data_IF_804992584657
#
_entry.id   IF_804992584657
#
_cell.length_a   1.000
_cell.length_b   1.000
_cell.length_c   1.000
_cell.angle_alpha   90.00
_cell.angle_beta   90.00
_cell.angle_gamma   90.00
#
_symmetry.space_group_name_H-M   'P 1'
#
loop_
_entity.id
_entity.type
_entity.pdbx_description
1 polymer ?
#
# COMPACT_ATOMS: atom_id res chain seq x y z
N UNK A 1 -4.20 12.37 68.84
CA UNK A 1 -3.30 11.46 68.44
C UNK A 1 -3.10 11.89 67.20
N UNK A 2 -2.36 12.41 66.58
CA UNK A 2 -2.16 13.43 65.31
C UNK A 2 -1.46 12.20 63.93
N UNK A 3 -2.69 12.13 63.06
CA UNK A 3 -2.49 11.23 61.98
C UNK A 3 -0.83 11.21 61.22
N UNK A 4 -0.20 10.23 60.82
CA UNK A 4 0.84 10.51 60.64
C UNK A 4 0.94 10.55 58.93
N UNK A 5 1.50 11.56 58.44
CA UNK A 5 1.76 11.78 57.30
C UNK A 5 2.09 10.61 56.17
N UNK A 6 1.32 10.71 55.02
CA UNK A 6 2.37 9.33 54.05
C UNK A 6 3.75 10.17 53.64
N UNK A 7 4.61 9.07 53.79
CA UNK A 7 6.01 9.08 53.33
C UNK A 7 6.04 9.65 52.11
N UNK A 8 6.37 10.65 51.31
CA UNK A 8 6.46 11.49 50.11
C UNK A 8 7.36 10.12 49.80
N UNK A 9 7.51 10.20 47.73
CA UNK A 9 8.06 8.54 47.43
C UNK A 9 9.59 9.09 47.46
N UNK A 10 10.83 8.02 47.66
CA UNK A 10 11.91 8.36 47.56
C UNK A 10 12.29 8.85 46.30
N UNK A 11 12.84 9.95 45.81
CA UNK A 11 13.31 10.24 44.18
C UNK A 11 14.62 9.55 43.97
N UNK A 12 15.10 8.76 44.56
CA UNK A 12 15.96 7.69 43.75
C UNK A 12 15.27 6.81 43.36
N UNK A 13 13.74 6.29 43.76
CA UNK A 13 13.26 4.83 43.43
C UNK A 13 12.15 5.65 42.21
N UNK A 14 11.88 6.67 42.08
CA UNK A 14 11.31 7.28 41.17
C UNK A 14 11.27 7.44 39.75
N UNK A 15 12.83 7.82 40.23
CA UNK A 15 13.86 7.82 39.02
C UNK A 15 14.37 6.49 38.93
N UNK A 16 14.55 5.46 39.12
CA UNK A 16 14.26 4.23 38.92
C UNK A 16 13.29 3.65 38.20
N UNK A 17 12.49 3.85 38.76
CA UNK A 17 11.04 3.45 38.10
C UNK A 17 10.91 3.89 36.36
N UNK A 18 11.13 5.49 36.04
CA UNK A 18 10.75 6.22 34.56
C UNK A 18 11.66 5.22 33.94
N UNK A 19 13.64 4.81 34.26
CA UNK A 19 14.32 5.01 33.92
C UNK A 19 13.79 3.39 33.03
N UNK A 20 13.47 2.22 34.11
CA UNK A 20 12.75 1.21 33.33
C UNK A 20 11.80 1.43 32.08
N UNK A 21 10.76 2.34 32.48
CA UNK A 21 9.36 2.37 31.84
C UNK A 21 10.00 3.23 30.22
N UNK A 22 11.17 3.98 30.51
CA UNK A 22 11.77 4.75 29.04
C UNK A 22 12.55 3.65 28.25
N UNK A 23 12.93 2.56 28.51
CA UNK A 23 13.78 1.63 28.48
C UNK A 23 12.90 0.37 27.71
N UNK A 24 12.11 -0.28 28.47
CA UNK A 24 10.93 -1.24 27.47
C UNK A 24 10.06 0.31 26.12
N UNK A 25 9.93 1.63 26.77
CA UNK A 25 8.95 2.23 25.76
C UNK A 25 9.84 2.34 24.19
N UNK A 26 11.27 2.66 24.87
CA UNK A 26 12.13 3.07 23.36
C UNK A 26 12.67 1.45 22.97
N UNK A 27 12.59 0.23 23.30
CA UNK A 27 12.56 -0.98 22.45
C UNK A 27 11.33 -1.57 22.20
N UNK A 28 10.07 -0.96 22.54
CA UNK A 28 8.51 -0.84 21.26
C UNK A 28 8.89 0.40 20.40
N UNK A 29 9.38 1.07 20.33
CA UNK A 29 10.01 2.64 19.54
C UNK A 29 10.55 1.91 18.58
N UNK A 30 11.65 1.12 19.10
CA UNK A 30 13.04 0.59 17.70
C UNK A 30 12.40 -0.27 16.73
N UNK A 31 11.40 -1.41 18.10
CA UNK A 31 11.16 -2.72 16.92
C UNK A 31 9.91 -1.74 15.71
N UNK A 32 8.53 -1.06 16.23
CA UNK A 32 8.06 -0.72 15.37
C UNK A 32 8.17 0.31 14.39
N UNK A 33 9.68 1.46 14.31
CA UNK A 33 10.24 1.66 13.31
C UNK A 33 11.13 0.73 12.74
N UNK A 34 11.81 0.21 12.93
CA UNK A 34 12.34 -1.29 12.70
C UNK A 34 11.44 -2.04 11.19
N UNK A 35 10.63 -2.23 11.89
CA UNK A 35 8.95 -3.30 11.16
C UNK A 35 8.80 -2.15 9.71
N UNK A 36 8.91 -1.19 10.05
CA UNK A 36 8.55 0.43 8.91
C UNK A 36 9.22 0.20 8.15
N UNK A 37 10.72 0.47 8.78
CA UNK A 37 12.28 0.43 7.41
C UNK A 37 12.30 -0.61 6.89
N UNK A 38 11.94 -1.94 7.18
CA UNK A 38 12.13 -2.94 6.65
C UNK A 38 11.32 -3.23 5.40
N UNK A 39 9.81 -2.78 5.73
CA UNK A 39 8.44 -3.06 4.80
C UNK A 39 8.62 -1.75 3.73
N UNK A 40 9.39 -0.81 4.17
CA UNK A 40 9.55 0.26 3.04
C UNK A 40 10.67 -0.06 2.23
N UNK A 41 11.46 -0.76 3.07
CA UNK A 41 13.01 -1.30 2.00
C UNK A 41 12.70 -2.59 1.20
N UNK A 42 11.74 -3.44 1.35
CA UNK A 42 11.15 -4.12 0.82
C UNK A 42 10.59 -3.63 -0.62
N UNK A 43 9.74 -2.91 -0.25
CA UNK A 43 8.85 -1.81 -1.42
C UNK A 43 9.97 -1.73 -2.58
N UNK A 44 10.68 -0.55 -2.29
CA UNK A 44 11.88 0.20 -2.43
C UNK A 44 12.49 -0.94 -3.79
N UNK A 45 12.82 -2.14 -3.25
CA UNK A 45 13.68 -2.93 -3.84
C UNK A 45 12.63 -3.55 -4.86
N UNK A 46 11.53 -4.32 -4.66
CA UNK A 46 10.77 -4.57 -5.47
C UNK A 46 10.45 -3.78 -6.76
N UNK A 47 9.79 -2.20 -6.31
CA UNK A 47 9.67 -1.07 -7.11
C UNK A 47 10.78 -1.25 -8.00
N UNK A 48 12.19 -1.21 -7.88
CA UNK A 48 13.39 -0.83 -8.69
C UNK A 48 13.33 -1.80 -9.49
N UNK A 49 13.24 -3.03 -9.22
CA UNK A 49 13.06 -4.23 -10.19
C UNK A 49 11.96 -4.57 -10.97
N UNK A 50 10.84 -3.97 -10.67
CA UNK A 50 9.67 -3.51 -10.94
C UNK A 50 9.89 -3.22 -12.40
N UNK A 51 10.20 -1.48 -11.93
CA UNK A 51 10.32 -0.44 -12.85
C UNK A 51 11.25 -0.77 -13.67
N UNK A 52 12.21 -1.75 -13.63
CA UNK A 52 13.37 -2.30 -14.92
C UNK A 52 12.32 -2.90 -15.84
N UNK A 53 12.02 -4.20 -15.42
CA UNK A 53 10.92 -5.01 -16.42
C UNK A 53 9.47 -4.41 -17.02
N UNK A 54 9.13 -3.46 -16.02
CA UNK A 54 7.98 -2.65 -17.01
C UNK A 54 8.68 -1.63 -18.00
N UNK A 55 9.63 -1.16 -17.27
CA UNK A 55 10.36 -0.38 -18.66
C UNK A 55 10.35 -1.15 -19.94
N UNK A 56 11.17 -2.43 -19.58
CA UNK A 56 11.49 -3.22 -20.98
C UNK A 56 10.36 -3.80 -21.37
N UNK A 57 9.41 -4.17 -21.04
CA UNK A 57 8.04 -4.11 -21.29
C UNK A 57 7.80 -3.13 -22.46
N UNK A 58 7.27 -1.79 -22.08
CA UNK A 58 7.35 -0.50 -22.71
C UNK A 58 7.72 -0.18 -23.80
N UNK A 59 9.12 -0.56 -23.84
CA UNK A 59 10.27 -0.31 -25.09
C UNK A 59 9.58 -1.14 -25.91
N UNK A 60 9.52 -2.65 -25.10
CA UNK A 60 9.43 -3.67 -26.65
C UNK A 60 8.02 -3.28 -27.56
N UNK A 61 6.79 -2.79 -26.49
CA UNK A 61 5.53 -2.37 -27.09
C UNK A 61 5.20 -1.24 -27.24
N UNK A 62 6.46 0.05 -27.06
CA UNK A 62 6.64 1.07 -28.17
C UNK A 62 7.02 0.58 -29.40
N UNK A 63 7.92 -0.12 -29.92
CA UNK A 63 8.00 -0.99 -31.29
C UNK A 63 6.48 -1.37 -32.34
N UNK A 64 5.72 -1.90 -31.66
CA UNK A 64 4.44 -2.15 -32.35
C UNK A 64 2.97 -1.15 -32.63
N UNK A 65 3.87 0.67 -31.92
CA UNK A 65 2.77 1.36 -31.78
C UNK A 65 3.67 2.67 -33.13
N UNK A 66 4.11 2.10 -33.59
CA UNK A 66 5.39 2.56 -35.13
C UNK A 66 5.45 1.76 -36.56
N UNK A 67 5.12 2.32 -37.50
CA UNK A 67 5.13 1.41 -38.42
C UNK A 67 6.56 0.65 -38.54
N UNK A 68 6.30 -0.41 -38.73
CA UNK A 68 7.83 -1.20 -39.24
C UNK A 68 8.39 -1.10 -39.79
N UNK A 69 9.58 -0.40 -39.90
CA UNK A 69 10.37 0.03 -41.73
C UNK A 69 10.36 -1.25 -42.46
N UNK A 70 10.12 -2.65 -41.93
CA UNK A 70 10.66 -4.14 -42.82
C UNK A 70 9.32 -4.03 -43.50
N UNK A 71 7.94 -3.75 -42.71
CA UNK A 71 6.64 -4.31 -43.61
C UNK A 71 6.52 -2.51 -44.66
N UNK A 72 6.94 -1.74 -44.23
CA UNK A 72 7.02 -0.67 -45.34
C UNK A 72 8.07 -0.82 -46.16
N UNK A 73 8.85 -1.64 -46.05
CA UNK A 73 9.88 -2.18 -47.06
C UNK A 73 8.79 -2.84 -48.13
N UNK A 74 8.05 -4.35 -47.15
CA UNK A 74 7.25 -5.15 -48.22
C UNK A 74 6.50 -4.53 -49.03
N UNK A 75 6.09 -3.45 -48.31
CA UNK A 75 4.90 -2.74 -49.29
C UNK A 75 4.84 -2.09 -50.25
N UNK A 76 6.22 -1.57 -50.09
CA UNK A 76 6.70 -0.97 -51.19
C UNK A 76 7.38 -1.67 -52.66
N UNK A 77 7.91 -3.11 -51.92
CA UNK A 77 8.88 -3.89 -53.17
C UNK A 77 6.94 -4.57 -53.72
N UNK A 78 6.03 -4.78 -52.63
CA UNK A 78 5.09 -5.18 -53.60
C UNK A 78 4.60 -4.39 -55.06
N UNK A 79 4.40 -2.98 -54.43
CA UNK A 79 4.04 -1.75 -55.51
C UNK A 79 5.15 -1.56 -56.60
N UNK A 80 6.16 -1.81 -56.33
CA UNK A 80 7.34 -2.13 -57.53
C UNK A 80 7.12 -3.24 -58.49
N UNK A 81 6.74 -4.11 -57.76
CA UNK A 81 6.77 -5.60 -58.32
C UNK A 81 5.34 -5.24 -59.32
N UNK A 82 4.09 -4.87 -58.97
CA UNK A 82 3.02 -4.59 -59.83
C UNK A 82 3.06 -3.50 -60.80
N UNK A 83 3.94 -2.85 -60.16
CA UNK A 83 4.26 -1.62 -61.82
C UNK A 83 4.85 -2.22 -62.46
N UNK A 84 6.22 -3.23 -62.36
CA UNK A 84 6.93 -3.57 -63.12
C UNK A 84 5.93 -4.81 -64.20
N UNK A 85 5.19 -5.29 -63.37
CA UNK A 85 4.56 -6.30 -64.43
C UNK A 85 3.49 -5.76 -64.82
N UNK A 86 3.29 -4.97 -64.42
CA UNK A 86 1.78 -3.94 -65.38
C UNK A 86 2.62 -3.18 -66.72
N UNK A 87 3.57 -2.52 -66.50
CA UNK A 87 4.48 -2.06 -67.33
C UNK A 87 4.65 -2.90 -68.78
N UNK A 88 5.25 -4.43 -68.56
CA UNK A 88 5.29 -5.44 -69.90
C UNK A 88 3.99 -5.45 -70.21
N UNK A 89 2.85 -5.39 -69.89
CA UNK A 89 1.77 -5.61 -70.57
C UNK A 89 0.80 -4.00 -71.00
N UNK A 90 1.67 -3.23 -70.76
CA UNK A 90 0.73 -1.50 -71.19
C UNK A 90 -0.31 -1.62 -70.75
N UNK A 91 -0.57 -1.62 -69.24
CA UNK A 91 -1.48 -1.50 -68.66
C UNK A 91 -0.45 -0.64 -67.59
N UNK A 92 -1.13 1.15 -67.33
CA UNK A 92 -0.80 1.53 -66.11
C UNK A 92 -1.56 1.17 -65.30
N UNK A 93 -0.70 0.67 -64.19
CA UNK A 93 -0.95 0.15 -62.91
C UNK A 93 -1.09 1.95 -62.08
N UNK A 94 -2.19 2.08 -61.64
CA UNK A 94 -2.53 3.35 -60.53
C UNK A 94 -1.53 2.67 -59.10
N UNK A 95 -0.95 3.97 -58.46
CA UNK A 95 -0.06 3.86 -57.64
C UNK A 95 -0.68 3.11 -56.29
N UNK A 96 -0.10 1.65 -55.61
CA UNK A 96 -1.24 1.19 -54.74
C UNK A 96 -1.30 2.33 -53.58
N UNK A 97 -2.49 2.60 -53.01
CA UNK A 97 -2.63 3.53 -51.79
C UNK A 97 -2.07 2.66 -50.62
N UNK A 98 -0.73 3.21 -49.92
CA UNK A 98 -0.64 3.12 -48.48
C UNK A 98 -1.22 3.25 -47.69
N UNK A 99 -1.99 2.11 -47.01
CA UNK A 99 -3.26 2.85 -45.68
C UNK A 99 -2.37 4.10 -44.71
N UNK A 100 -3.02 4.54 -44.26
CA UNK A 100 -2.12 5.38 -43.32
C UNK A 100 -1.69 4.83 -42.03
N UNK A 101 -0.93 4.62 -41.33
CA UNK A 101 -0.68 3.32 -40.68
C UNK A 101 -1.49 3.88 -39.32
N UNK A 102 -2.30 2.85 -38.62
CA UNK A 102 -3.38 3.19 -37.17
C UNK A 102 -2.55 2.08 -36.10
N UNK A 103 -2.09 2.31 -35.50
CA UNK A 103 -1.98 1.30 -34.42
C UNK A 103 -3.49 0.82 -33.64
N UNK A 104 -2.98 -0.72 -33.22
CA UNK A 104 -3.92 -1.63 -32.88
C UNK A 104 -4.37 -1.32 -31.36
N UNK A 105 -5.65 -1.34 -31.18
CA UNK A 105 -6.43 -1.01 -29.67
C UNK A 105 -5.35 -1.72 -28.69
N UNK A 106 -5.13 -3.01 -29.19
CA UNK A 106 -4.37 -4.08 -27.87
C UNK A 106 -3.27 -3.27 -27.53
N UNK A 107 -2.25 -2.85 -28.49
CA UNK A 107 -1.16 -2.35 -27.83
C UNK A 107 -1.29 -1.10 -27.43
N UNK A 108 -1.90 -0.18 -27.98
CA UNK A 108 -2.36 1.43 -27.25
C UNK A 108 -2.45 0.67 -25.77
N UNK A 109 -3.73 0.20 -25.62
CA UNK A 109 -4.41 -0.26 -24.21
C UNK A 109 -3.48 -0.86 -23.51
N UNK A 110 -2.21 -2.06 -24.11
CA UNK A 110 -1.44 -2.39 -22.85
C UNK A 110 -0.48 -1.55 -22.81
N UNK A 111 0.25 -0.17 -23.66
CA UNK A 111 0.96 0.54 -23.21
C UNK A 111 0.08 2.02 -21.79
N UNK A 112 -0.76 2.00 -22.58
CA UNK A 112 -1.29 2.68 -21.03
C UNK A 112 -1.33 1.84 -19.57
N UNK A 113 -1.82 0.67 -19.88
CA UNK A 113 -1.48 -0.60 -18.19
C UNK A 113 -0.54 -0.67 -18.30
N UNK A 114 0.72 -0.65 -18.69
CA UNK A 114 1.83 -0.37 -18.17
C UNK A 114 2.75 0.60 -17.67
N UNK A 115 1.87 1.47 -18.07
CA UNK A 115 2.69 3.46 -17.83
C UNK A 115 1.90 3.40 -16.66
N UNK A 116 0.68 3.05 -16.74
CA UNK A 116 -0.45 3.37 -15.29
C UNK A 116 0.26 2.27 -14.42
N UNK A 117 1.13 1.27 -14.64
CA UNK A 117 1.23 0.26 -13.73
C UNK A 117 2.85 0.73 -12.68
N UNK A 118 3.62 1.62 -14.23
CA UNK A 118 5.07 1.68 -13.49
C UNK A 118 4.55 3.01 -12.76
N UNK A 119 3.84 3.88 -12.76
CA UNK A 119 3.19 5.46 -12.25
C UNK A 119 2.99 5.28 -10.76
N UNK A 120 1.89 4.23 -10.65
CA UNK A 120 1.66 3.20 -9.60
C UNK A 120 2.88 2.96 -8.27
N UNK A 121 3.46 2.19 -9.09
CA UNK A 121 4.65 1.49 -8.68
C UNK A 121 6.07 2.56 -8.21
N UNK A 122 6.22 3.33 -8.67
CA UNK A 122 6.95 5.17 -8.80
C UNK A 122 6.31 5.29 -7.26
N UNK A 123 5.29 5.68 -7.42
CA UNK A 123 4.14 6.18 -6.24
C UNK A 123 4.19 5.49 -5.01
N UNK A 124 4.00 4.34 -4.71
CA UNK A 124 3.93 3.07 -3.57
C UNK A 124 5.54 3.03 -3.46
N UNK A 125 6.91 3.56 -4.14
CA UNK A 125 8.33 3.96 -3.64
C UNK A 125 8.24 5.11 -2.76
N UNK A 126 7.77 6.70 -3.53
CA UNK A 126 7.47 7.67 -2.85
C UNK A 126 6.83 7.29 -1.40
N UNK A 127 5.53 6.68 -1.24
CA UNK A 127 4.77 6.66 -0.34
C UNK A 127 5.64 5.53 0.55
N UNK A 128 6.49 4.74 0.56
CA UNK A 128 7.22 4.15 1.14
C UNK A 128 8.83 4.86 1.83
N UNK A 129 9.41 5.55 0.81
CA UNK A 129 10.11 6.92 1.36
C UNK A 129 9.76 7.81 2.15
N UNK A 130 8.44 8.31 2.37
CA UNK A 130 8.17 8.90 3.03
C UNK A 130 7.78 8.26 4.32
N UNK A 131 7.40 7.51 4.47
CA UNK A 131 7.36 6.23 6.06
C UNK A 131 8.30 6.06 6.21
N UNK A 132 9.12 5.95 5.57
CA UNK A 132 10.41 5.78 6.12
C UNK A 132 11.42 7.13 6.96
N UNK A 133 11.32 7.90 6.23
CA UNK A 133 11.41 9.32 6.65
C UNK A 133 10.66 9.47 8.05
N UNK A 134 9.37 9.36 8.18
CA UNK A 134 9.09 9.84 9.29
C UNK A 134 9.15 8.75 10.81
N UNK A 135 9.28 7.27 10.06
CA UNK A 135 9.88 6.25 11.47
C UNK A 135 11.45 6.85 11.52
N UNK A 136 12.09 7.56 11.02
CA UNK A 136 13.54 7.91 11.36
C UNK A 136 13.09 9.09 11.98
N UNK A 137 12.40 10.35 11.84
CA UNK A 137 12.05 11.53 12.36
C UNK A 137 11.38 11.22 13.32
N UNK A 138 10.32 10.35 14.17
CA UNK A 138 9.52 9.61 15.01
C UNK A 138 10.62 9.48 16.29
N UNK A 139 11.97 8.48 15.37
CA UNK A 139 12.52 8.14 16.32
C UNK A 139 13.42 9.30 16.89
N UNK A 140 13.89 10.10 16.32
CA UNK A 140 14.46 11.38 16.28
C UNK A 140 14.84 12.10 17.66
N UNK A 141 13.22 12.71 17.65
CA UNK A 141 12.06 13.42 18.49
C UNK A 141 11.90 12.62 19.25
N UNK A 142 12.18 11.45 19.64
CA UNK A 142 11.77 10.28 20.94
C UNK A 142 12.89 10.23 21.89
N UNK A 143 13.56 10.36 21.41
CA UNK A 143 15.54 10.51 22.09
C UNK A 143 15.95 11.95 22.47
N UNK A 144 15.23 12.78 21.51
CA UNK A 144 15.96 14.71 21.61
C UNK A 144 16.08 15.22 23.14
N UNK A 145 15.54 14.51 23.95
CA UNK A 145 15.23 15.20 25.46
C UNK A 145 15.76 14.50 26.64
N UNK A 146 16.42 14.73 27.21
CA UNK A 146 17.35 14.31 27.86
C UNK A 146 16.74 13.90 29.43
N UNK A 147 15.41 14.95 29.78
CA UNK A 147 15.27 14.49 31.02
C UNK A 147 13.61 13.25 30.90
N UNK A 148 13.35 12.12 31.34
CA UNK A 148 12.72 11.46 31.19
C UNK A 148 11.40 11.75 31.32
N UNK A 149 10.86 12.37 32.01
CA UNK A 149 9.59 12.92 32.30
C UNK A 149 9.11 13.98 30.96
N UNK A 150 9.90 14.81 30.46
CA UNK A 150 9.96 15.64 29.44
C UNK A 150 9.44 14.71 27.81
N UNK A 151 10.41 13.96 27.91
CA UNK A 151 10.45 12.86 26.57
C UNK A 151 9.40 11.46 26.67
N UNK A 152 8.89 11.66 27.75
CA UNK A 152 7.38 11.05 27.80
C UNK A 152 6.81 11.81 27.33
N UNK A 153 6.53 12.89 28.00
CA UNK A 153 5.40 13.96 27.18
C UNK A 153 5.57 13.88 25.39
N UNK A 154 6.51 13.91 25.31
CA UNK A 154 7.05 13.96 23.62
C UNK A 154 6.78 12.82 23.06
N UNK A 155 6.85 11.87 23.36
CA UNK A 155 6.87 10.20 22.95
C UNK A 155 5.01 9.99 23.19
N UNK A 156 4.22 10.40 24.70
CA UNK A 156 2.86 10.66 24.02
C UNK A 156 2.33 11.33 23.27
N UNK A 157 2.82 12.45 22.82
CA UNK A 157 2.33 13.72 21.92
C UNK A 157 2.52 12.97 20.68
N UNK A 158 3.56 12.48 20.13
CA UNK A 158 3.76 11.96 18.80
C UNK A 158 3.20 10.37 18.57
N UNK A 159 2.94 9.61 19.35
CA UNK A 159 1.49 8.54 19.49
C UNK A 159 0.40 9.13 19.33
N UNK A 160 0.32 9.83 20.61
CA UNK A 160 -1.51 10.49 19.50
C UNK A 160 -1.78 11.14 18.65
N UNK A 161 -0.80 12.07 18.00
CA UNK A 161 -0.58 12.51 16.54
C UNK A 161 -0.60 11.13 15.17
N UNK A 162 0.34 10.43 15.83
CA UNK A 162 0.36 9.53 14.65
C UNK A 162 -1.18 8.98 14.31
N UNK A 163 -1.78 8.48 16.19
CA UNK A 163 -2.88 7.82 16.17
C UNK A 163 -4.27 8.87 15.06
N UNK A 164 -4.19 10.01 15.65
CA UNK A 164 -4.99 11.22 15.39
C UNK A 164 -4.81 11.61 13.67
N UNK A 165 -3.73 11.45 13.20
CA UNK A 165 -3.78 11.16 11.80
C UNK A 165 -3.69 10.11 11.02
N UNK A 166 -3.84 8.69 11.51
CA UNK A 166 -4.56 7.66 11.32
C UNK A 166 -3.09 7.02 10.01
N UNK A 167 -2.33 7.13 11.17
CA UNK A 167 -0.82 6.81 10.13
C UNK A 167 -0.60 5.10 9.93
N UNK A 168 -1.73 4.27 10.61
CA UNK A 168 -1.96 3.26 10.36
C UNK A 168 -2.27 2.78 8.80
N UNK A 169 -3.13 3.73 8.25
CA UNK A 169 -3.12 3.57 6.98
C UNK A 169 -2.42 3.99 6.16
N UNK A 170 -1.33 4.89 6.56
CA UNK A 170 -0.35 5.55 5.69
C UNK A 170 0.56 4.10 5.48
N UNK A 171 0.84 3.37 6.20
CA UNK A 171 1.91 1.75 6.05
C UNK A 171 0.96 0.88 5.26
N UNK A 172 -0.55 1.45 5.20
CA UNK A 172 -1.08 -0.05 4.21
C UNK A 172 -1.14 0.87 2.76
N UNK A 173 -0.97 2.04 2.62
CA UNK A 173 -1.12 2.79 1.14
C UNK A 173 0.19 2.41 0.10
N UNK A 174 1.16 2.62 0.56
CA UNK A 174 2.40 1.86 -0.57
C UNK A 174 2.08 0.46 -1.28
N UNK A 175 1.56 -0.89 0.12
CA UNK A 175 1.86 -1.76 -0.43
C UNK A 175 0.56 -1.68 -1.39
N UNK A 176 -0.30 -1.84 -1.06
CA UNK A 176 -1.65 -1.34 -1.80
C UNK A 176 -1.35 -1.22 -3.27
N UNK A 177 -0.61 0.58 -3.50
CA UNK A 177 -0.60 0.98 -4.86
C UNK A 177 0.22 0.12 -5.49
N UNK A 178 1.40 -0.78 -4.99
CA UNK A 178 1.92 -1.64 -5.68
C UNK A 178 1.19 -3.39 -6.07
N UNK A 179 0.48 -3.67 -5.11
CA UNK A 179 -0.64 -4.73 -5.79
C UNK A 179 -1.24 -4.37 -7.16
N UNK A 180 -1.73 -3.32 -7.16
CA UNK A 180 -2.38 -2.38 -8.50
C UNK A 180 -1.12 -2.53 -9.38
N UNK A 181 -0.17 -1.59 -9.41
CA UNK A 181 0.56 -1.98 -10.43
C UNK A 181 0.71 -3.50 -11.21
N UNK A 182 1.16 -5.00 -9.74
CA UNK A 182 1.72 -5.75 -10.65
C UNK A 182 -0.05 -6.11 -11.39
N UNK A 183 -1.34 -5.68 -11.02
CA UNK A 183 -2.25 -6.16 -11.66
C UNK A 183 -2.50 -5.78 -12.68
N UNK A 184 -2.05 -4.77 -13.41
CA UNK A 184 -2.16 -3.49 -14.61
C UNK A 184 -1.00 -4.06 -15.34
N UNK A 185 -0.22 -4.34 -14.98
CA UNK A 185 1.01 -5.15 -15.53
C UNK A 185 0.55 -6.47 -16.13
N UNK A 186 -0.02 -7.72 -15.06
CA UNK A 186 -0.15 -8.84 -15.40
C UNK A 186 -1.67 -8.39 -16.86
N UNK A 187 -2.14 -7.45 -16.58
CA UNK A 187 -3.35 -7.43 -17.46
C UNK A 187 -2.80 -6.69 -18.90
N UNK A 188 -1.50 -5.74 -18.47
CA UNK A 188 -0.72 -5.42 -20.43
C UNK A 188 -1.08 -6.42 -20.87
N UNK A 189 0.36 -7.71 -19.85
CA UNK A 189 0.56 -8.98 -20.62
C UNK A 189 -0.27 -9.46 -21.43
N UNK A 190 -1.57 -9.59 -21.10
CA UNK A 190 -2.59 -10.21 -21.48
C UNK A 190 -3.09 -9.25 -23.10
N UNK A 191 -2.92 -8.27 -23.09
CA UNK A 191 -3.44 -7.15 -24.04
C UNK A 191 -2.21 -7.42 -25.03
N UNK A 192 -0.57 -7.93 -25.11
CA UNK A 192 0.22 -7.50 -25.28
C UNK A 192 -0.26 -9.15 -26.20
N UNK A 193 -0.23 -10.35 -25.83
CA UNK A 193 0.04 -11.22 -26.16
C UNK A 193 -1.17 -11.84 -27.22
N UNK A 194 -2.58 -11.03 -26.97
CA UNK A 194 -3.89 -11.31 -27.35
C UNK A 194 -3.42 -11.30 -29.06
N UNK A 195 -2.96 -10.28 -29.47
CA UNK A 195 -2.79 -10.21 -30.77
C UNK A 195 -0.99 -11.17 -31.89
N UNK A 196 -0.83 -11.34 -30.97
CA UNK A 196 0.72 -11.89 -31.04
C UNK A 196 0.93 -13.82 -31.12
N UNK A 197 0.23 -14.02 -30.20
CA UNK A 197 0.30 -15.57 -29.76
C UNK A 197 -0.88 -15.76 -29.26
N UNK A 198 -2.16 -16.76 -29.62
CA UNK A 198 -3.27 -17.09 -28.81
C UNK A 198 -2.82 -18.32 -27.55
N UNK A 199 -2.04 -19.02 -28.19
CA UNK A 199 -1.08 -19.74 -26.83
C UNK A 199 -0.99 -19.00 -25.64
N UNK A 200 0.50 -18.21 -25.88
CA UNK A 200 1.09 -17.44 -24.93
C UNK A 200 -0.30 -16.62 -24.14
N UNK A 201 -1.03 -16.46 -24.91
CA UNK A 201 -2.36 -15.53 -24.60
C UNK A 201 -3.09 -16.29 -22.99
N UNK A 202 -3.41 -17.31 -23.49
CA UNK A 202 -4.14 -18.40 -22.74
C UNK A 202 -3.60 -18.63 -21.59
N UNK A 203 -2.03 -19.14 -21.85
CA UNK A 203 -1.32 -19.73 -20.88
C UNK A 203 -0.88 -18.93 -19.29
N UNK A 204 -0.59 -17.46 -20.24
CA UNK A 204 -0.97 -16.00 -19.03
C UNK A 204 -2.00 -16.11 -18.46
N UNK A 205 -3.41 -16.35 -19.39
CA UNK A 205 -4.79 -15.92 -18.77
C UNK A 205 -4.84 -16.92 -17.09
N UNK A 206 -4.51 -17.90 -17.88
CA UNK A 206 -4.53 -18.81 -16.83
C UNK A 206 -3.72 -18.77 -15.49
N UNK A 207 -2.79 -18.17 -16.07
CA UNK A 207 -1.58 -18.39 -14.38
C UNK A 207 -1.69 -16.87 -13.82
N UNK A 208 -2.23 -16.13 -14.56
CA UNK A 208 -2.80 -14.66 -14.16
C UNK A 208 -4.38 -14.61 -13.24
N UNK A 209 -5.27 -15.72 -13.42
CA UNK A 209 -6.68 -15.74 -13.15
C UNK A 209 -6.34 -16.55 -12.05
N UNK A 210 -5.29 -17.28 -11.72
CA UNK A 210 -5.32 -18.48 -10.30
C UNK A 210 -4.73 -17.41 -9.96
N UNK A 211 -3.56 -16.53 -9.99
CA UNK A 211 -2.98 -15.81 -9.29
C UNK A 211 -3.55 -15.10 -7.97
N UNK A 212 -5.04 -14.45 -9.34
CA UNK A 212 -5.63 -13.26 -9.17
C UNK A 212 -6.87 -13.52 -8.11
N UNK A 213 -7.44 -15.00 -8.48
CA UNK A 213 -8.30 -15.59 -7.23
C UNK A 213 -7.85 -15.88 -5.94
N UNK A 214 -6.49 -16.79 -5.82
CA UNK A 214 -6.30 -16.93 -4.97
C UNK A 214 -6.06 -15.23 -4.21
N UNK A 215 -5.42 -14.61 -4.99
CA UNK A 215 -5.73 -13.14 -3.78
C UNK A 215 -6.86 -12.96 -3.60
N UNK A 216 -7.75 -12.71 -4.04
CA UNK A 216 -9.21 -12.61 -4.27
C UNK A 216 -9.70 -13.45 -2.81
N UNK A 217 -9.71 -14.45 -2.89
CA UNK A 217 -9.78 -15.08 -1.61
C UNK A 217 -9.24 -15.17 -0.36
N UNK A 218 -7.89 -15.12 0.12
CA UNK A 218 -7.37 -14.10 0.93
C UNK A 218 -7.95 -12.93 1.24
N UNK A 219 -7.92 -12.19 -0.14
CA UNK A 219 -8.92 -10.57 0.95
C UNK A 219 -9.98 -11.22 1.67
N UNK A 220 -10.95 -12.12 0.66
CA UNK A 220 -12.34 -12.13 1.60
C UNK A 220 -12.42 -12.70 2.69
N UNK A 221 -11.37 -14.03 2.89
CA UNK A 221 -11.05 -14.78 3.90
C UNK A 221 -11.58 -13.99 5.23
N UNK A 222 -11.02 -13.21 5.97
CA UNK A 222 -11.55 -12.04 7.16
C UNK A 222 -12.74 -11.96 7.38
N UNK A 223 -13.30 -11.92 6.51
CA UNK A 223 -14.90 -11.42 6.45
C UNK A 223 -15.88 -12.58 6.69
N UNK A 224 -15.69 -13.77 6.54
CA UNK A 224 -16.26 -15.03 6.80
C UNK A 224 -15.52 -15.69 8.10
N UNK A 225 -14.80 -15.76 8.59
CA UNK A 225 -13.93 -15.80 9.73
C UNK A 225 -13.12 -14.76 9.83
N UNK A 226 -13.52 -13.85 11.14
CA UNK A 226 -12.67 -13.27 11.87
C UNK A 226 -11.76 -13.52 12.72
N UNK A 227 -11.29 -14.32 12.78
CA UNK A 227 -10.07 -15.27 13.46
C UNK A 227 -8.79 -16.00 12.72
N UNK A 228 -9.02 -15.42 10.96
CA UNK A 228 -8.34 -15.93 10.26
C UNK A 228 -6.97 -15.08 10.11
N UNK A 229 -5.99 -15.49 9.63
CA UNK A 229 -4.44 -14.98 10.07
C UNK A 229 -4.02 -14.12 8.81
N UNK A 230 -4.90 -14.62 7.57
CA UNK A 230 -4.88 -13.85 6.52
C UNK A 230 -4.96 -12.47 6.54
N UNK A 231 -3.87 -11.17 6.51
CA UNK A 231 -4.42 -9.85 6.25
C UNK A 231 -4.05 -9.55 5.60
N UNK A 232 -4.57 -8.99 4.32
CA UNK A 232 -4.00 -8.15 2.74
C UNK A 232 -3.97 -6.72 3.16
N UNK A 233 -3.19 -5.86 2.78
CA UNK A 233 -3.53 -4.52 2.75
C UNK A 233 -4.69 -4.22 2.48
N UNK A 234 -5.14 -4.74 1.55
CA UNK A 234 -6.60 -4.17 0.68
C UNK A 234 -8.02 -4.82 1.65
N UNK A 235 -7.76 -6.15 2.30
CA UNK A 235 -8.56 -6.35 3.13
C UNK A 235 -8.89 -4.81 4.02
N UNK A 236 -7.87 -4.73 4.92
CA UNK A 236 -7.67 -3.99 5.94
C UNK A 236 -8.42 -2.50 5.42
N UNK A 237 -8.03 -2.22 4.43
CA UNK A 237 -8.41 -0.93 3.87
C UNK A 237 -9.76 -1.12 3.60
N UNK A 238 -10.58 -2.35 2.80
CA UNK A 238 -11.59 -2.09 2.50
C UNK A 238 -12.85 -2.68 3.95
N UNK A 239 -11.97 -2.92 5.00
CA UNK A 239 -12.91 -3.26 6.19
C UNK A 239 -13.32 -1.88 7.12
N UNK A 240 -12.10 -0.76 6.48
CA UNK A 240 -12.23 0.70 6.98
C UNK A 240 -13.25 1.42 6.70
N UNK A 241 -13.39 1.31 4.85
CA UNK A 241 -14.18 1.83 4.22
C UNK A 241 -15.55 1.75 4.31
N UNK A 242 -15.60 0.13 4.85
CA UNK A 242 -17.23 -0.11 4.95
C UNK A 242 -17.66 0.88 6.12
N UNK A 243 -16.79 0.26 7.33
CA UNK A 243 -17.20 0.94 8.59
C UNK A 243 -17.27 2.61 8.55
N UNK A 244 -16.66 2.88 7.60
CA UNK A 244 -16.86 4.88 7.18
C UNK A 244 -18.49 4.65 6.29
N UNK A 245 -18.48 4.06 5.49
CA UNK A 245 -19.67 4.12 4.46
C UNK A 245 -20.85 3.91 5.18
N UNK A 246 -20.94 2.93 6.22
CA UNK A 246 -21.86 2.92 7.07
C UNK A 246 -22.20 3.95 8.50
N UNK A 247 -21.14 4.94 8.89
CA UNK A 247 -21.06 5.70 9.58
C UNK A 247 -22.00 7.27 8.58
N UNK A 248 -21.57 6.98 7.19
CA UNK A 248 -21.92 7.84 6.50
C UNK A 248 -23.43 7.95 5.67
N UNK A 249 -23.81 6.36 6.09
CA UNK A 249 -24.77 5.93 5.38
C UNK A 249 -26.17 5.88 6.55
N UNK A 250 -25.65 5.92 7.78
CA UNK A 250 -26.68 6.01 9.42
C UNK A 250 -27.33 7.24 9.37
N UNK A 251 -27.20 8.38 8.89
CA UNK A 251 -27.96 9.65 9.27
C UNK A 251 -29.14 9.74 8.05
N UNK A 252 -28.90 8.81 7.23
CA UNK A 252 -29.90 8.60 6.10
C UNK A 252 -31.03 7.30 6.42
N UNK A 253 -30.58 6.33 6.93
CA UNK A 253 -31.62 5.39 7.64
C UNK A 253 -32.15 5.60 9.18
N UNK A 254 -33.23 5.54 9.40
CA UNK A 254 -33.61 5.89 10.87
C UNK A 254 -33.16 4.94 11.47
N UNK A 255 -32.53 4.75 12.59
CA UNK A 255 -31.87 4.10 13.40
C UNK A 255 -30.92 5.17 14.85
N UNK A 256 -30.76 6.15 14.63
CA UNK A 256 -29.36 6.48 14.99
C UNK A 256 -28.62 6.66 16.62
N UNK A 257 -29.44 5.92 17.33
CA UNK A 257 -29.00 5.53 18.36
C UNK A 257 -28.30 4.31 18.81
N UNK A 258 -28.78 3.02 18.10
CA UNK A 258 -27.86 1.75 18.46
C UNK A 258 -26.47 1.65 17.42
N UNK A 259 -26.76 2.10 16.26
CA UNK A 259 -25.59 2.18 15.85
C UNK A 259 -24.21 3.27 15.94
N UNK A 260 -24.45 4.18 16.70
CA UNK A 260 -23.47 5.24 17.20
C UNK A 260 -23.04 4.42 18.82
N UNK A 261 -23.57 3.92 19.12
CA UNK A 261 -23.57 3.38 20.84
C UNK A 261 -22.92 2.00 20.02
N UNK A 262 -22.86 1.41 19.08
CA UNK A 262 -22.06 0.13 18.67
C UNK A 262 -20.62 1.00 17.67
N UNK A 263 -20.55 1.72 17.01
CA UNK A 263 -19.78 2.46 16.87
C UNK A 263 -18.65 3.14 17.86
N UNK A 264 -19.44 3.70 19.09
CA UNK A 264 -18.61 4.07 20.94
C UNK A 264 -18.58 2.76 21.49
N UNK A 265 -18.76 1.61 21.08
CA UNK A 265 -18.76 1.03 21.71
C UNK A 265 -17.41 -0.10 21.31
N UNK A 266 -17.32 0.08 20.06
CA UNK A 266 -16.05 -0.65 18.92
C UNK A 266 -15.42 0.50 18.96
N UNK A 267 -14.88 1.98 19.02
CA UNK A 267 -14.03 2.53 19.04
C UNK A 267 -13.50 2.59 20.12
N UNK A 268 -14.30 2.12 21.61
CA UNK A 268 -13.99 1.86 22.90
C UNK A 268 -13.19 0.11 22.94
N UNK A 269 -13.49 -0.26 21.92
CA UNK A 269 -13.09 -1.95 21.84
C UNK A 269 -11.69 -2.25 21.33
N UNK A 270 -11.39 -1.29 20.41
CA UNK A 270 -10.18 -0.83 19.80
C UNK A 270 -9.54 0.03 20.79
N UNK A 271 -9.86 0.90 20.79
CA UNK A 271 -9.55 1.72 22.14
C UNK A 271 -9.31 1.17 23.38
N UNK A 272 -10.45 0.04 23.17
CA UNK A 272 -10.18 -0.88 24.65
C UNK A 272 -9.06 -2.04 25.09
N UNK A 273 -8.55 -2.65 22.95
CA UNK A 273 -7.22 -3.27 22.96
C UNK A 273 -6.01 -2.34 22.68
N UNK A 274 -6.26 -1.56 21.94
CA UNK A 274 -4.75 -0.43 22.30
C UNK A 274 -4.70 0.56 23.72
N UNK A 275 -5.94 0.94 24.04
CA UNK A 275 -5.84 1.34 25.56
C UNK A 275 -6.20 0.64 26.43
N UNK A 276 -6.23 -0.81 26.47
CA UNK A 276 -6.11 -1.76 27.63
C UNK A 276 -4.60 -2.10 27.26
N UNK A 277 -3.51 -1.79 26.42
CA UNK A 277 -2.51 -2.32 26.53
C UNK A 277 -1.75 -1.10 27.08
N UNK A 278 -2.24 0.54 26.53
CA UNK A 278 -1.76 1.19 27.34
C UNK A 278 -2.48 2.14 28.77
N UNK A 279 -3.54 1.48 29.12
CA UNK A 279 -4.58 1.19 30.16
C UNK A 279 -3.65 -0.14 30.86
N UNK A 280 -3.20 -1.39 30.46
CA UNK A 280 -2.58 -2.22 31.48
C UNK A 280 -1.47 -1.43 31.95
N UNK A 281 -0.99 -0.64 31.67
CA UNK A 281 0.22 0.43 32.05
C UNK A 281 -0.62 1.25 32.52
N UNK A 282 -1.29 1.89 32.44
CA UNK A 282 -2.26 3.58 33.13
C UNK A 282 -2.68 2.37 34.91
N UNK A 283 -3.42 1.25 34.73
CA UNK A 283 -4.16 0.50 35.68
C UNK A 283 -2.69 -0.14 36.79
N UNK A 284 -1.99 -0.37 36.25
CA UNK A 284 -0.59 -0.40 37.41
C UNK A 284 -0.12 0.55 37.93
N UNK A 285 -0.53 2.64 36.81
CA UNK A 285 -0.24 3.60 37.56
C UNK A 285 -1.53 3.44 38.85
N UNK A 286 -2.90 3.56 38.45
CA UNK A 286 -3.85 3.61 39.20
C UNK A 286 -3.86 2.44 40.41
N UNK A 287 -4.05 0.99 40.22
CA UNK A 287 -3.65 -0.02 41.21
C UNK A 287 -2.58 0.50 42.27
N UNK A 288 -2.00 1.06 41.95
CA UNK A 288 -0.77 1.34 43.10
C UNK A 288 -1.39 2.61 43.66
N UNK A 289 -2.33 3.16 43.52
CA UNK A 289 -3.19 4.27 44.31
C UNK A 289 -3.96 4.29 45.51
N UNK A 290 -3.99 2.60 45.81
CA UNK A 290 -4.77 2.33 47.02
C UNK A 290 -3.68 1.86 48.38
N UNK A 291 -2.63 1.78 47.39
CA UNK A 291 -1.00 1.39 48.39
C UNK A 291 -0.33 2.49 49.06
N UNK A 292 -0.63 3.76 48.96
CA UNK A 292 -0.05 5.07 48.53
C UNK A 292 -1.26 5.72 49.84
N UNK A 293 -1.60 5.13 50.30
CA UNK A 293 -2.70 6.25 51.54
C UNK A 293 -2.81 5.53 52.82
N UNK A 294 -2.46 4.37 53.18
CA UNK A 294 -2.51 3.21 54.33
C UNK A 294 -1.32 2.77 54.64
N UNK A 295 0.35 2.74 54.15
CA UNK A 295 1.01 2.19 54.39
C UNK A 295 2.05 3.16 54.77
#
# INVERSE_FOLDING_TARGET
MKPSQPNSPNPDEENQDWSEWMKQADEYDERMTKIWKENADGILVFTGLFSAISTAAIIESYKRLSPDSGDQTTSLLVDLSQQVSGSENGTQVPPFPIPPFSPSFFFVTCNIMWLLSLALSISSALAAMLLKKYARRYMTLSRMVDKHEDQAKVRSFLFFGAQRYYMHFAFEVPPVLLHFSVFFFGLGLLFFFYPISKPAFYYLAISEGILSLAYVLLTVAPWFDRTCPFNTPISTIGWYCWHFSIAFASPLFCSARSSQDHWNRFRRGYDRGVIKEALTKRIIIDLKKPYMEDA
#
